data_IF_889812357285
#
_entry.id   IF_889812357285
#
_cell.length_a   1.000
_cell.length_b   1.000
_cell.length_c   1.000
_cell.angle_alpha   90.00
_cell.angle_beta   90.00
_cell.angle_gamma   90.00
#
_symmetry.space_group_name_H-M   'P 1'
#
loop_
_entity.id
_entity.type
_entity.pdbx_description
1 polymer ?
#
# COMPACT_ATOMS: atom_id res chain seq x y z
N UNK A 1 20.68 3.28 -4.02
CA UNK A 1 19.27 2.91 -4.19
C UNK A 1 19.04 4.72 -3.70
N UNK A 2 18.03 5.54 -4.35
CA UNK A 2 18.13 6.90 -4.25
C UNK A 2 16.58 7.68 -4.34
N UNK A 3 15.22 6.20 -4.30
CA UNK A 3 14.16 7.46 -4.28
C UNK A 3 13.14 6.25 -3.73
N UNK A 4 12.43 6.68 -2.65
CA UNK A 4 11.20 5.90 -1.91
C UNK A 4 10.29 5.96 -2.88
N UNK A 5 10.12 4.85 -4.06
CA UNK A 5 8.69 5.01 -5.16
C UNK A 5 9.11 3.67 -5.30
N UNK A 6 7.98 2.91 -4.86
CA UNK A 6 7.83 1.78 -5.58
C UNK A 6 6.70 1.69 -6.69
N UNK A 7 7.25 0.95 -8.14
CA UNK A 7 6.66 0.94 -9.04
C UNK A 7 6.79 -0.31 -9.86
N UNK A 8 6.27 -0.98 -10.23
CA UNK A 8 5.65 -2.06 -11.41
C UNK A 8 6.69 -2.44 -12.35
N UNK A 9 7.22 -1.33 -12.81
CA UNK A 9 8.07 -1.08 -14.02
C UNK A 9 10.08 -1.50 -13.22
N UNK A 10 10.26 -1.56 -12.19
CA UNK A 10 11.27 -1.36 -11.91
C UNK A 10 11.84 -3.40 -11.04
N UNK A 11 10.37 -3.74 -11.24
CA UNK A 11 10.11 -5.24 -10.81
C UNK A 11 8.48 -5.68 -10.09
N UNK A 12 8.72 -7.22 -9.19
CA UNK A 12 7.57 -7.31 -8.94
C UNK A 12 7.29 -6.61 -7.92
N UNK A 13 6.00 -5.94 -7.73
CA UNK A 13 5.44 -5.07 -6.71
C UNK A 13 4.69 -5.91 -5.27
N UNK A 14 5.53 -6.10 -4.53
CA UNK A 14 4.88 -6.61 -3.37
C UNK A 14 4.36 -6.57 -2.20
N UNK A 15 3.77 -5.08 -2.22
CA UNK A 15 3.28 -4.17 -1.55
C UNK A 15 1.85 -4.13 -2.00
N UNK A 16 0.85 -4.58 -2.54
CA UNK A 16 -0.22 -4.76 -3.00
C UNK A 16 -1.51 -5.40 -1.79
N UNK A 17 -1.90 -4.55 -0.49
CA UNK A 17 -2.40 -4.75 0.43
C UNK A 17 -4.10 -5.51 0.36
N UNK A 18 -4.19 -5.69 -1.10
CA UNK A 18 -5.25 -6.29 -1.85
C UNK A 18 -5.86 -7.61 -2.18
N UNK A 19 -6.30 -8.40 -2.34
CA UNK A 19 -6.99 -9.16 -3.08
C UNK A 19 -7.07 -9.32 -4.53
N UNK A 20 -7.00 -10.20 -5.41
CA UNK A 20 -7.62 -9.85 -6.98
C UNK A 20 -9.26 -9.80 -6.75
N UNK A 21 -9.73 -10.85 -5.40
CA UNK A 21 -11.02 -10.96 -5.80
C UNK A 21 -11.87 -9.33 -5.07
N UNK A 22 -10.84 -8.66 -4.12
CA UNK A 22 -11.51 -8.24 -3.46
C UNK A 22 -11.62 -6.61 -4.32
N UNK A 23 -10.27 -6.81 -5.55
CA UNK A 23 -10.42 -5.07 -6.61
C UNK A 23 -11.29 -5.42 -7.55
N UNK A 24 -11.49 -7.03 -7.85
CA UNK A 24 -12.41 -7.63 -9.34
C UNK A 24 -10.59 -7.30 -10.02
N UNK A 25 -9.65 -7.72 -10.08
CA UNK A 25 -8.72 -7.78 -10.89
C UNK A 25 -9.04 -8.62 -11.99
N UNK A 26 -8.32 -8.40 -13.13
CA UNK A 26 -8.48 -9.32 -14.09
C UNK A 26 -8.09 -10.55 -14.39
N UNK A 27 -6.79 -10.20 -13.52
CA UNK A 27 -5.23 -10.97 -14.08
C UNK A 27 -4.96 -11.54 -12.57
N UNK A 28 -4.18 -12.53 -12.33
CA UNK A 28 -3.55 -12.19 -10.81
C UNK A 28 -2.36 -11.51 -10.82
N UNK A 29 -1.86 -11.58 -9.31
CA UNK A 29 -1.40 -10.78 -8.70
C UNK A 29 -0.14 -11.34 -8.84
N UNK A 30 1.44 -10.66 -9.36
CA UNK A 30 2.60 -11.30 -9.13
C UNK A 30 3.19 -11.91 -7.87
N UNK A 31 2.61 -10.83 -7.14
CA UNK A 31 2.89 -10.86 -5.39
C UNK A 31 1.72 -11.06 -4.37
N UNK A 32 1.43 -11.65 -3.56
CA UNK A 32 0.55 -12.14 -2.53
C UNK A 32 1.23 -11.62 -0.91
N UNK A 33 2.20 -10.78 -1.38
CA UNK A 33 3.18 -11.22 0.24
C UNK A 33 2.43 -10.40 1.10
N UNK A 34 1.88 -8.30 1.05
CA UNK A 34 1.17 -7.79 1.45
C UNK A 34 0.00 -8.26 2.26
N UNK A 35 -1.02 -9.31 1.40
CA UNK A 35 -1.85 -9.67 1.35
C UNK A 35 -1.89 -10.86 2.80
N UNK A 36 -0.78 -11.64 2.58
CA UNK A 36 -0.34 -12.72 3.43
C UNK A 36 0.46 -12.01 5.01
N UNK A 37 0.93 -11.27 4.54
CA UNK A 37 1.79 -10.53 5.99
C UNK A 37 0.41 -9.84 6.42
N UNK A 38 -0.59 -9.32 6.11
CA UNK A 38 -1.39 -8.84 6.94
C UNK A 38 -2.62 -9.75 7.54
N UNK A 39 -2.73 -10.93 6.79
CA UNK A 39 -3.54 -12.05 7.65
C UNK A 39 -2.45 -13.29 8.30
N UNK A 40 -1.51 -12.94 8.44
CA UNK A 40 -0.40 -14.06 9.45
C UNK A 40 0.00 -14.94 8.62
N UNK A 41 -0.47 -15.06 7.18
CA UNK A 41 -0.23 -16.44 6.90
C UNK A 41 1.56 -16.54 6.21
N UNK A 42 2.38 -15.63 6.33
CA UNK A 42 3.89 -15.70 6.38
C UNK A 42 4.00 -16.59 7.43
N UNK A 43 5.02 -18.04 6.45
CA UNK A 43 5.69 -19.00 7.18
C UNK A 43 6.62 -18.22 8.27
N UNK A 44 7.20 -18.63 8.48
CA UNK A 44 8.70 -18.20 9.85
C UNK A 44 9.41 -19.68 8.53
N UNK A 45 10.76 -18.67 7.77
CA UNK A 45 11.25 -19.44 7.04
C UNK A 45 12.53 -20.33 8.34
N UNK A 46 12.47 -21.93 7.70
CA UNK A 46 13.41 -22.23 8.41
C UNK A 46 14.66 -22.00 8.54
N UNK A 47 15.35 -20.81 8.28
CA UNK A 47 16.51 -20.27 7.67
C UNK A 47 17.35 -20.50 9.47
N UNK A 48 18.18 -21.76 8.86
CA UNK A 48 19.33 -22.25 9.90
C UNK A 48 20.22 -21.09 10.51
N UNK A 49 20.19 -20.94 11.54
CA UNK A 49 21.04 -20.25 12.47
C UNK A 49 21.09 -18.78 12.78
N UNK A 50 21.63 -18.63 13.89
CA UNK A 50 22.19 -17.14 14.66
C UNK A 50 21.33 -16.00 15.03
N UNK A 51 19.93 -16.81 15.15
CA UNK A 51 19.03 -16.22 15.93
C UNK A 51 18.48 -16.84 17.42
N UNK A 52 18.57 -17.63 17.72
CA UNK A 52 17.45 -18.75 18.69
C UNK A 52 17.73 -18.41 19.69
N UNK A 53 18.54 -17.10 20.41
CA UNK A 53 18.43 -17.03 21.89
C UNK A 53 17.80 -15.46 21.85
N UNK A 54 16.98 -14.81 21.13
CA UNK A 54 15.80 -14.13 21.45
C UNK A 54 14.17 -15.13 21.44
N UNK A 55 14.46 -15.41 22.47
CA UNK A 55 12.92 -15.81 22.44
C UNK A 55 11.40 -14.50 22.03
N UNK A 56 11.72 -14.35 20.79
CA UNK A 56 10.23 -13.40 19.87
C UNK A 56 9.99 -14.23 19.48
N UNK A 57 9.40 -15.35 18.80
CA UNK A 57 8.97 -16.48 18.11
C UNK A 57 7.60 -15.63 18.10
N UNK A 58 7.35 -14.55 17.66
CA UNK A 58 6.65 -13.45 16.91
C UNK A 58 5.70 -14.95 16.04
N UNK A 59 4.51 -15.72 16.32
CA UNK A 59 3.87 -16.49 15.33
C UNK A 59 3.30 -15.08 14.83
N UNK A 60 3.02 -15.24 13.00
CA UNK A 60 2.69 -13.98 12.59
C UNK A 60 0.63 -14.31 12.82
N UNK A 61 0.67 -12.88 13.65
CA UNK A 61 -0.75 -12.77 13.85
C UNK A 61 -1.40 -12.07 12.97
N UNK A 62 -2.54 -12.81 12.59
CA UNK A 62 -3.30 -11.29 11.63
C UNK A 62 -3.62 -9.85 12.47
N UNK A 63 -3.19 -9.13 11.59
CA UNK A 63 -3.39 -7.60 11.67
C UNK A 63 -5.21 -7.01 12.34
N UNK A 64 -5.10 -7.04 13.27
CA UNK A 64 -6.26 -5.88 13.65
C UNK A 64 -6.14 -4.06 13.29
N UNK A 65 -6.87 -3.72 12.34
CA UNK A 65 -6.41 -2.83 12.38
C UNK A 65 -7.73 -1.85 13.26
N UNK A 66 -7.29 -0.68 13.87
CA UNK A 66 -7.93 0.51 14.71
C UNK A 66 -9.07 0.98 13.48
N UNK A 67 -10.15 2.01 14.13
CA UNK A 67 -10.87 2.51 13.17
C UNK A 67 -10.10 2.99 11.97
N UNK A 68 -9.76 4.02 12.01
CA UNK A 68 -8.95 5.52 11.20
C UNK A 68 -8.06 4.49 10.50
N UNK A 69 -7.25 3.34 10.56
CA UNK A 69 -6.42 2.49 9.83
C UNK A 69 -7.63 1.89 8.88
N UNK A 70 -8.38 1.18 9.24
CA UNK A 70 -9.41 0.70 8.79
C UNK A 70 -10.27 1.38 7.46
N UNK A 71 -10.32 3.12 7.99
CA UNK A 71 -11.17 3.86 6.70
C UNK A 71 -9.99 3.86 5.63
N UNK A 72 -8.79 4.28 6.37
CA UNK A 72 -7.79 4.04 4.59
C UNK A 72 -7.77 3.02 4.27
N UNK A 73 -7.82 1.77 4.69
CA UNK A 73 -7.82 0.91 3.74
C UNK A 73 -9.04 0.82 3.12
N UNK A 74 -9.82 0.99 3.75
CA UNK A 74 -11.51 0.92 2.54
C UNK A 74 -11.32 1.78 1.44
N UNK A 75 -10.48 3.00 1.78
CA UNK A 75 -10.92 4.42 0.55
C UNK A 75 -9.47 3.86 -0.43
N UNK A 76 -8.20 3.30 0.31
CA UNK A 76 -7.44 2.53 -0.49
C UNK A 76 -8.21 1.72 -1.64
N UNK A 77 -8.98 0.63 -0.69
CA UNK A 77 -9.66 -0.49 -1.92
C UNK A 77 -10.48 0.24 -2.95
N UNK A 78 -11.20 0.84 -2.72
CA UNK A 78 -11.84 1.87 -3.87
C UNK A 78 -11.24 2.66 -4.24
N UNK A 79 -10.22 2.90 -4.48
CA UNK A 79 -8.96 3.64 -5.57
C UNK A 79 -8.69 2.50 -6.52
N UNK A 80 -8.70 1.10 -6.13
CA UNK A 80 -7.79 0.30 -7.08
C UNK A 80 -8.75 -0.38 -7.47
N UNK A 81 -10.37 -0.19 -6.54
CA UNK A 81 -11.54 -1.36 -7.78
C UNK A 81 -11.92 0.11 -8.98
N UNK A 82 -11.53 0.93 -8.76
CA UNK A 82 -11.77 2.52 -10.06
C UNK A 82 -10.95 1.92 -11.16
N UNK A 83 -9.60 1.65 -10.37
CA UNK A 83 -7.95 1.78 -11.17
C UNK A 83 -8.79 -0.13 -12.20
N UNK A 84 -8.67 -1.39 -11.29
CA UNK A 84 -9.10 -2.45 -11.99
C UNK A 84 -10.17 -1.99 -12.97
N UNK A 85 -11.54 -1.20 -13.05
CA UNK A 85 -12.58 -0.97 -13.61
C UNK A 85 -11.56 -0.56 -14.98
N UNK A 86 -10.56 0.38 -15.34
CA UNK A 86 -10.04 0.62 -17.23
C UNK A 86 -9.90 -0.62 -17.43
N UNK A 87 -9.84 -0.14 -19.17
CA UNK A 87 -9.09 -1.30 -19.84
C UNK A 87 -7.93 -1.71 -19.78
N UNK A 88 -7.20 -2.21 -19.88
CA UNK A 88 -6.01 -2.26 -20.12
C UNK A 88 -5.25 -1.73 -19.16
N UNK A 89 -5.30 -1.60 -17.61
CA UNK A 89 -4.52 -1.28 -16.17
C UNK A 89 -3.75 -2.30 -16.16
N UNK A 90 -2.69 -2.15 -15.14
CA UNK A 90 -1.51 -2.74 -15.10
C UNK A 90 -2.32 -3.51 -13.50
N UNK A 91 -2.47 -4.72 -13.80
CA UNK A 91 -2.10 -5.55 -12.66
C UNK A 91 -2.07 -5.12 -11.05
N UNK A 92 -0.72 -5.16 -11.04
CA UNK A 92 0.56 -4.78 -10.10
C UNK A 92 1.01 -3.51 -10.45
N UNK A 93 0.22 -2.83 -10.67
CA UNK A 93 0.47 -1.40 -10.36
C UNK A 93 0.54 -0.95 -8.74
N UNK A 94 1.60 0.04 -8.43
CA UNK A 94 1.45 0.79 -6.71
C UNK A 94 0.62 1.58 -6.99
N UNK A 95 0.60 2.47 -5.66
CA UNK A 95 0.13 3.48 -5.68
C UNK A 95 0.63 4.71 -6.46
N UNK A 96 1.88 4.95 -7.20
CA UNK A 96 2.65 5.82 -7.44
C UNK A 96 1.71 5.51 -9.04
N UNK A 97 2.02 4.06 -9.26
CA UNK A 97 1.72 3.78 -10.84
C UNK A 97 0.25 4.35 -11.51
N UNK A 98 -0.50 3.74 -9.98
CA UNK A 98 -1.93 4.57 -10.47
C UNK A 98 -1.94 6.18 -10.61
N UNK A 99 -1.09 6.79 -9.86
CA UNK A 99 -1.30 8.23 -9.79
C UNK A 99 -0.37 8.55 -11.01
N UNK A 100 0.46 7.80 -11.48
CA UNK A 100 1.18 8.34 -12.80
C UNK A 100 0.13 8.23 -13.97
N UNK A 101 -0.75 7.27 -13.89
CA UNK A 101 -1.52 6.53 -14.37
C UNK A 101 -2.76 8.11 -15.34
N UNK A 102 -3.34 8.32 -14.01
CA UNK A 102 -4.23 9.31 -14.09
C UNK A 102 -3.73 10.66 -14.03
N UNK A 103 -2.60 11.36 -13.66
CA UNK A 103 -1.97 12.56 -13.85
C UNK A 103 -0.82 12.58 -14.80
N UNK A 104 -0.65 11.90 -15.08
CA UNK A 104 0.34 11.52 -15.90
C UNK A 104 1.39 12.59 -15.73
N UNK A 105 2.71 12.90 -16.83
CA UNK A 105 3.58 13.77 -16.83
C UNK A 105 3.83 14.68 -17.32
N UNK A 106 4.61 15.77 -17.09
CA UNK A 106 4.55 16.98 -18.00
C UNK A 106 6.26 16.69 -18.99
N UNK A 107 6.51 18.01 -19.83
CA UNK A 107 7.47 18.27 -20.88
C UNK A 107 8.64 17.85 -19.90
N UNK A 108 9.13 17.99 -18.61
CA UNK A 108 10.23 18.08 -17.74
C UNK A 108 10.19 16.59 -17.49
N UNK A 109 9.31 15.52 -17.77
CA UNK A 109 9.35 14.52 -16.82
C UNK A 109 8.90 14.00 -15.80
N UNK A 110 8.26 15.22 -15.23
CA UNK A 110 8.12 15.03 -13.53
C UNK A 110 6.21 15.21 -13.51
N UNK A 111 5.45 13.96 -12.54
CA UNK A 111 4.40 13.71 -12.56
C UNK A 111 3.35 15.21 -12.10
N UNK A 112 2.23 15.32 -13.04
CA UNK A 112 1.70 16.14 -12.97
C UNK A 112 0.86 16.37 -11.62
N UNK A 113 0.41 17.38 -10.74
CA UNK A 113 0.24 17.67 -9.18
C UNK A 113 -1.41 17.19 -9.55
N UNK A 114 -1.88 17.29 -10.72
CA UNK A 114 -3.73 17.35 -10.74
C UNK A 114 -3.81 16.22 -12.00
N UNK A 115 -5.56 15.47 -12.39
CA UNK A 115 -5.70 15.01 -13.09
C UNK A 115 -6.79 15.36 -13.58
N UNK A 116 -7.50 15.38 -15.09
CA UNK A 116 -8.64 15.74 -15.42
C UNK A 116 -9.88 14.71 -14.83
N UNK A 117 -9.76 13.02 -14.47
CA UNK A 117 -10.11 12.27 -14.15
C UNK A 117 -10.71 12.76 -12.46
N UNK A 118 -12.20 13.52 -12.53
CA UNK A 118 -12.87 13.50 -11.84
C UNK A 118 -13.23 12.42 -10.30
N UNK A 119 -13.14 11.01 -10.77
CA UNK A 119 -13.81 9.83 -10.12
C UNK A 119 -12.34 9.57 -9.47
N UNK A 120 -11.41 9.59 -9.64
CA UNK A 120 -9.98 9.57 -9.35
C UNK A 120 -9.26 10.31 -8.13
N UNK A 121 -10.15 11.76 -8.60
CA UNK A 121 -9.17 12.94 -7.51
C UNK A 121 -10.22 12.89 -6.81
N UNK A 122 -11.51 12.87 -6.49
CA UNK A 122 -12.34 12.59 -5.42
C UNK A 122 -11.99 11.56 -4.41
N UNK A 123 -11.43 10.13 -5.24
CA UNK A 123 -10.63 9.04 -4.34
C UNK A 123 -9.94 9.42 -3.60
N UNK A 124 -8.86 9.63 -4.38
CA UNK A 124 -7.53 10.04 -3.83
C UNK A 124 -7.73 10.97 -3.05
N UNK A 125 -8.65 11.88 -3.03
CA UNK A 125 -8.81 13.17 -2.01
C UNK A 125 -9.36 12.49 -0.35
N UNK A 126 -9.72 11.36 -0.76
CA UNK A 126 -10.65 11.09 0.37
C UNK A 126 -9.79 10.00 1.10
N UNK A 127 -8.59 9.61 -0.24
CA UNK A 127 -7.49 8.68 0.65
C UNK A 127 -6.71 9.39 1.53
N UNK A 128 -6.07 10.85 1.39
CA UNK A 128 -5.71 11.27 1.74
C UNK A 128 -5.85 11.81 2.98
N UNK A 129 -7.11 12.62 2.89
CA UNK A 129 -7.95 12.78 4.36
C UNK A 129 -8.02 12.09 5.27
N UNK A 130 -8.65 10.87 5.20
CA UNK A 130 -8.33 9.16 5.87
C UNK A 130 -6.90 9.56 6.48
N UNK A 131 -6.26 9.32 5.58
CA UNK A 131 -4.54 9.36 5.62
C UNK A 131 -3.66 10.31 7.14
N UNK A 132 -4.47 11.29 7.09
CA UNK A 132 -4.41 12.43 7.86
C UNK A 132 -4.99 12.38 9.13
N UNK A 133 -6.38 11.67 8.92
CA UNK A 133 -6.63 11.30 10.46
C UNK A 133 -6.14 10.40 11.22
N UNK A 134 -5.55 9.17 10.36
CA UNK A 134 -4.68 8.13 10.87
C UNK A 134 -3.16 8.65 11.14
N UNK A 135 -2.95 9.60 10.39
CA UNK A 135 -1.52 10.13 11.38
C UNK A 135 -1.90 10.92 12.30
N UNK A 136 -3.07 11.44 12.62
CA UNK A 136 -3.07 12.05 14.05
C UNK A 136 -3.05 11.23 14.96
N UNK A 137 -3.18 10.16 14.66
CA UNK A 137 -3.54 8.69 16.03
C UNK A 137 -2.39 8.19 16.08
N UNK A 138 -1.48 7.91 15.17
CA UNK A 138 0.09 7.40 15.45
C UNK A 138 0.71 8.49 15.65
N UNK A 139 1.06 9.57 15.35
CA UNK A 139 1.86 10.57 15.60
C UNK A 139 2.39 10.83 17.22
N UNK A 140 1.62 10.56 18.20
CA UNK A 140 2.10 10.29 19.53
C UNK A 140 3.26 9.51 19.67
N UNK A 141 2.39 8.10 19.35
CA UNK A 141 3.52 7.25 19.36
C UNK A 141 4.70 7.11 18.67
N UNK A 142 4.74 7.83 17.64
CA UNK A 142 6.03 7.92 16.80
C UNK A 142 6.98 8.42 17.89
N UNK A 143 6.38 9.53 18.56
CA UNK A 143 7.58 10.26 19.66
C UNK A 143 7.80 9.21 21.06
N UNK A 144 6.44 8.71 21.45
CA UNK A 144 6.84 7.40 22.39
C UNK A 144 7.92 6.64 22.27
N UNK A 145 8.00 6.41 20.79
CA UNK A 145 8.73 5.08 20.71
C UNK A 145 9.83 5.67 19.96
N UNK A 146 10.60 6.84 20.27
CA UNK A 146 11.08 7.48 19.60
C UNK A 146 12.02 7.26 18.32
N UNK A 147 11.39 6.89 17.64
CA UNK A 147 11.46 7.19 15.75
C UNK A 147 11.57 8.95 15.50
N UNK A 148 11.23 9.75 16.36
CA UNK A 148 11.54 11.05 16.31
C UNK A 148 11.57 11.30 17.59
N UNK A 149 13.00 12.57 18.10
CA UNK A 149 13.11 13.41 18.52
C UNK A 149 12.12 14.12 19.01
N UNK A 150 11.31 14.64 20.23
CA UNK A 150 10.47 16.17 20.45
C UNK A 150 11.14 17.59 20.46
#
# INVERSE_FOLDING_TARGET
HGQNRISSKGGINHWIPFTETQVNARERFESNFMTDFMTGKLKPEESGDLMSDLEIVQTPQKLEFGIEARAVFDAGLELWRYYHSLPGCNVNASLYDIREHFQGRNSLGRMNNKSEDVIYTSLLTKLRDNLKLLTLKIQPKVYEYGFLKR
#
